data_IF_710225244333
#
_entry.id   IF_710225244333
#
_cell.length_a   1.000
_cell.length_b   1.000
_cell.length_c   1.000
_cell.angle_alpha   90.00
_cell.angle_beta   90.00
_cell.angle_gamma   90.00
#
_symmetry.space_group_name_H-M   'P 1'
#
loop_
_entity.id
_entity.type
_entity.pdbx_description
1 polymer ?
#
# COMPACT_ATOMS: atom_id res chain seq x y z
N UNK A 1 5.17 57.97 19.18
CA UNK A 1 6.31 57.23 19.39
C UNK A 1 5.72 55.80 20.51
N UNK A 2 5.73 56.08 21.78
CA UNK A 2 5.70 55.07 22.44
C UNK A 2 3.91 54.12 22.24
N UNK A 3 2.92 54.32 22.21
CA UNK A 3 1.89 54.12 21.85
C UNK A 3 1.85 53.04 21.07
N UNK A 4 2.73 53.41 19.51
CA UNK A 4 2.65 52.78 18.53
C UNK A 4 3.77 51.39 18.76
N UNK A 5 4.85 51.74 19.50
CA UNK A 5 5.35 50.72 20.07
C UNK A 5 4.95 49.49 20.84
N UNK A 6 3.91 49.70 21.70
CA UNK A 6 3.03 49.05 22.39
C UNK A 6 2.04 47.77 21.63
N UNK A 7 1.56 49.35 20.80
CA UNK A 7 0.60 48.25 19.46
C UNK A 7 1.05 46.98 18.49
N UNK A 8 2.57 48.06 18.43
CA UNK A 8 2.94 46.63 17.28
C UNK A 8 3.59 45.26 18.44
N UNK A 9 4.00 45.31 19.95
CA UNK A 9 4.50 44.56 20.44
C UNK A 9 3.59 43.24 21.10
N UNK A 10 2.41 44.14 21.19
CA UNK A 10 0.98 43.80 21.14
C UNK A 10 0.45 42.72 20.21
N UNK A 11 0.47 43.57 18.76
CA UNK A 11 0.61 42.50 17.61
C UNK A 11 0.85 41.82 17.68
N UNK A 12 2.82 41.32 17.53
CA UNK A 12 3.20 40.51 17.63
C UNK A 12 3.74 39.37 18.38
N UNK A 13 2.83 39.78 19.60
CA UNK A 13 2.45 38.49 20.63
C UNK A 13 0.99 37.48 19.99
N UNK A 14 0.42 38.81 19.73
CA UNK A 14 -0.79 37.74 19.50
C UNK A 14 -0.45 36.90 17.99
N UNK A 15 0.32 37.47 16.84
CA UNK A 15 0.65 36.24 15.95
C UNK A 15 1.19 35.49 16.41
N UNK A 16 2.49 35.24 17.42
CA UNK A 16 2.79 34.28 17.66
C UNK A 16 1.71 33.40 18.71
N UNK A 17 1.06 34.21 19.96
CA UNK A 17 -0.01 33.25 19.79
C UNK A 17 -1.10 32.32 19.25
N UNK A 18 -1.37 32.97 17.87
CA UNK A 18 -2.20 32.90 16.64
C UNK A 18 -1.41 31.45 16.32
N UNK A 19 -0.51 31.48 15.81
CA UNK A 19 0.55 30.68 15.41
C UNK A 19 1.23 29.40 16.18
N UNK A 20 0.71 29.90 17.28
CA UNK A 20 1.25 28.48 18.33
C UNK A 20 -0.15 27.75 18.44
N UNK A 21 -1.19 27.97 18.60
CA UNK A 21 -2.54 28.02 18.29
C UNK A 21 -3.08 26.76 16.87
N UNK A 22 -2.59 27.54 16.21
CA UNK A 22 -2.86 27.03 14.55
C UNK A 22 -1.71 25.34 14.84
N UNK A 23 -0.67 25.45 15.12
CA UNK A 23 0.31 24.34 15.51
C UNK A 23 -0.68 23.41 16.32
N UNK A 24 -0.91 23.53 17.21
CA UNK A 24 -1.43 22.80 18.40
C UNK A 24 -2.56 22.21 18.00
N UNK A 25 -3.54 22.66 17.15
CA UNK A 25 -4.85 22.25 16.32
C UNK A 25 -3.95 21.40 15.42
N UNK A 26 -3.69 21.70 14.34
CA UNK A 26 -2.72 20.65 13.89
C UNK A 26 -2.44 19.39 13.95
N UNK A 27 -1.38 19.27 15.04
CA UNK A 27 -0.47 18.24 15.67
C UNK A 27 -1.75 17.34 16.62
N UNK A 28 -2.93 17.86 16.80
CA UNK A 28 -4.13 17.41 17.46
C UNK A 28 -4.98 16.58 16.45
N UNK A 29 -5.14 17.48 15.51
CA UNK A 29 -5.86 17.09 13.58
C UNK A 29 -5.16 15.70 13.21
N UNK A 30 -3.73 16.19 13.20
CA UNK A 30 -2.69 14.86 13.03
C UNK A 30 -2.99 13.50 13.82
N UNK A 31 -2.75 13.57 15.31
CA UNK A 31 -2.76 12.49 15.82
C UNK A 31 -4.23 11.71 16.11
N UNK A 32 -5.56 12.82 15.94
CA UNK A 32 -7.01 12.26 15.57
C UNK A 32 -6.49 11.20 13.86
N UNK A 33 -5.93 12.03 13.12
CA UNK A 33 -5.88 11.49 11.90
C UNK A 33 -5.04 9.96 12.02
N UNK A 34 -4.40 9.60 12.96
CA UNK A 34 -3.26 8.54 13.01
C UNK A 34 -3.98 7.55 13.46
N UNK A 35 -5.26 7.43 14.00
CA UNK A 35 -6.46 6.79 14.18
C UNK A 35 -6.68 5.79 13.05
N UNK A 36 -6.74 7.20 12.12
CA UNK A 36 -7.98 6.95 10.91
C UNK A 36 -6.77 6.19 9.92
N UNK A 37 -5.59 6.02 9.99
CA UNK A 37 -5.04 5.52 9.17
C UNK A 37 -4.85 3.72 9.34
N UNK A 38 -5.02 3.07 10.61
CA UNK A 38 -5.51 1.91 10.77
C UNK A 38 -6.50 1.08 10.47
N UNK A 39 -6.74 -0.23 9.69
CA UNK A 39 -7.71 -0.81 9.47
C UNK A 39 -8.40 -1.43 10.85
N UNK A 40 -9.16 -1.27 11.29
CA UNK A 40 -9.91 -1.22 12.59
C UNK A 40 -10.02 -2.93 12.71
N UNK A 41 -9.98 -4.09 11.95
CA UNK A 41 -10.33 -5.49 12.54
C UNK A 41 -8.61 -6.21 11.67
N UNK A 42 -7.60 -5.33 11.31
CA UNK A 42 -6.69 -6.43 11.19
C UNK A 42 -5.50 -5.18 11.98
N UNK A 43 -5.75 -4.16 12.18
CA UNK A 43 -4.62 -3.57 12.94
C UNK A 43 -3.73 -3.21 11.89
N UNK A 44 -3.40 -3.17 10.73
CA UNK A 44 -2.38 -2.78 9.38
C UNK A 44 -3.02 -1.45 8.77
N UNK A 45 -1.89 -1.02 8.57
CA UNK A 45 -2.42 0.58 7.62
C UNK A 45 -3.78 -0.17 6.80
N UNK A 46 -4.68 1.02 6.46
CA UNK A 46 -6.03 0.98 5.76
C UNK A 46 -5.62 1.97 4.38
N UNK A 47 -6.53 1.80 3.38
CA UNK A 47 -6.79 2.20 2.45
C UNK A 47 -6.18 4.00 2.18
N UNK A 48 -6.77 4.36 3.11
CA UNK A 48 -6.13 5.95 3.15
C UNK A 48 -4.69 5.97 3.61
N UNK A 49 -4.05 5.51 4.15
CA UNK A 49 -2.43 5.19 4.61
C UNK A 49 -1.96 5.01 3.54
N UNK A 50 -2.49 4.08 2.71
CA UNK A 50 -2.09 3.37 1.49
C UNK A 50 -1.88 4.39 0.49
N UNK A 51 -3.04 5.12 0.09
CA UNK A 51 -3.28 6.13 -0.73
C UNK A 51 -1.84 7.43 -0.63
N UNK A 52 -2.24 7.60 1.00
CA UNK A 52 -1.08 8.93 1.10
C UNK A 52 0.01 8.49 1.04
N UNK A 53 0.74 7.41 1.61
CA UNK A 53 2.09 6.52 1.44
C UNK A 53 2.26 6.62 -0.15
N UNK A 54 1.83 6.22 -0.93
CA UNK A 54 1.58 5.97 -2.39
C UNK A 54 2.24 7.25 -3.20
N UNK A 55 1.76 8.38 -2.83
CA UNK A 55 1.60 9.69 -3.36
C UNK A 55 3.08 10.15 -2.85
N UNK A 56 3.37 10.18 -1.66
CA UNK A 56 4.58 10.20 -0.93
C UNK A 56 5.54 9.98 -1.74
N UNK A 57 5.46 8.38 -1.85
CA UNK A 57 6.69 7.57 -2.55
C UNK A 57 6.91 8.01 -3.97
N UNK A 58 6.01 8.00 -4.71
CA UNK A 58 6.13 8.44 -5.52
C UNK A 58 7.00 9.99 -6.05
N UNK A 59 6.36 10.67 -5.32
CA UNK A 59 7.13 12.02 -5.43
C UNK A 59 8.58 11.79 -5.09
N UNK A 60 8.51 11.10 -4.47
CA UNK A 60 10.49 11.28 -3.59
C UNK A 60 10.80 9.99 -4.86
N UNK A 61 10.36 9.10 -5.65
CA UNK A 61 10.50 8.30 -6.53
C UNK A 61 11.08 8.96 -7.55
N UNK A 62 10.30 10.07 -8.04
CA UNK A 62 10.19 11.25 -9.59
C UNK A 62 11.47 11.83 -9.32
N UNK A 63 12.17 12.53 -8.28
CA UNK A 63 13.04 13.32 -7.80
C UNK A 63 14.46 12.28 -7.79
N UNK A 64 14.02 11.21 -7.38
CA UNK A 64 15.81 10.25 -7.61
C UNK A 64 15.92 9.28 -8.17
N UNK A 65 14.97 9.12 -8.99
CA UNK A 65 14.89 7.82 -9.35
C UNK A 65 14.86 6.55 -8.78
N UNK A 66 13.92 6.75 -8.06
CA UNK A 66 14.25 5.44 -7.16
C UNK A 66 12.86 4.17 -7.87
N UNK A 67 13.35 3.30 -7.35
CA UNK A 67 12.16 2.07 -8.07
C UNK A 67 11.39 2.14 -7.28
N UNK A 68 10.30 1.51 -7.89
CA UNK A 68 8.75 1.49 -7.20
C UNK A 68 7.92 0.49 -7.48
N UNK A 69 7.54 -0.35 -6.74
CA UNK A 69 6.48 -2.00 -7.15
C UNK A 69 5.22 -1.49 -6.31
N UNK A 70 3.92 -1.61 -6.67
CA UNK A 70 2.82 -1.86 -6.09
C UNK A 70 2.16 -2.72 -6.30
N UNK A 71 1.65 -3.87 -5.34
CA UNK A 71 0.93 -4.94 -5.92
C UNK A 71 -0.37 -4.84 -5.15
N UNK A 72 -1.67 -5.40 -5.79
CA UNK A 72 -2.86 -5.45 -5.27
C UNK A 72 -3.26 -7.09 -4.71
N UNK A 73 -3.65 -7.26 -3.86
CA UNK A 73 -3.78 -8.62 -3.41
C UNK A 73 -5.35 -9.26 -3.05
N UNK A 74 -5.70 -10.02 -3.44
CA UNK A 74 -7.36 -10.78 -2.80
C UNK A 74 -7.05 -11.85 -2.77
N UNK A 75 -7.89 -12.28 -1.75
CA UNK A 75 -8.09 -13.49 -0.93
C UNK A 75 -8.97 -14.30 -1.65
N UNK A 76 -8.65 -15.56 -2.53
CA UNK A 76 -9.32 -15.78 -3.37
C UNK A 76 -10.55 -16.90 -2.74
N UNK A 77 -11.56 -16.69 -3.58
CA UNK A 77 -13.07 -17.58 -2.87
C UNK A 77 -13.11 -16.98 -1.47
N UNK A 78 -12.86 -15.69 -0.96
CA UNK A 78 -13.19 -15.19 0.42
C UNK A 78 -15.01 -15.35 0.83
N UNK A 79 -15.50 -14.97 -0.14
CA UNK A 79 -16.99 -14.95 -0.24
C UNK A 79 -17.70 -16.40 0.75
N UNK A 80 -16.60 -17.31 -0.48
CA UNK A 80 -17.36 -18.98 0.07
C UNK A 80 -16.90 -19.34 0.86
N UNK A 81 -15.21 -18.92 1.31
CA UNK A 81 -15.47 -19.37 2.73
C UNK A 81 -15.37 -19.01 4.10
N UNK A 82 -16.63 -17.77 3.69
CA UNK A 82 -16.96 -16.98 5.11
C UNK A 82 -18.82 -17.38 4.87
N UNK A 83 -19.23 -18.34 3.43
CA UNK A 83 -20.22 -18.74 3.31
C UNK A 83 -20.72 -20.59 4.26
N UNK A 84 -19.09 -20.82 3.96
CA UNK A 84 -18.80 -22.22 4.74
C UNK A 84 -18.91 -22.26 6.29
N UNK A 85 -17.77 -21.34 6.88
CA UNK A 85 -17.08 -20.87 8.00
C UNK A 85 -17.34 -19.84 8.84
N UNK A 86 -18.51 -19.18 8.32
CA UNK A 86 -18.92 -18.23 9.03
C UNK A 86 -18.42 -16.78 8.81
N UNK A 87 -19.17 -15.24 8.88
CA UNK A 87 -18.14 -14.30 9.18
C UNK A 87 -17.18 -14.14 10.15
N UNK A 88 -17.11 -14.71 11.20
CA UNK A 88 -16.06 -14.59 12.28
C UNK A 88 -14.82 -15.26 11.49
N UNK A 89 -15.13 -16.23 11.38
CA UNK A 89 -13.92 -17.02 10.79
C UNK A 89 -13.13 -16.82 9.83
N UNK A 90 -13.87 -15.37 8.32
CA UNK A 90 -13.08 -14.62 7.38
C UNK A 90 -12.51 -13.62 8.22
N UNK A 91 -13.31 -12.86 9.19
CA UNK A 91 -12.45 -11.98 10.10
C UNK A 91 -11.18 -12.33 10.26
N UNK A 92 -11.39 -13.88 11.37
CA UNK A 92 -9.66 -14.16 11.58
C UNK A 92 -8.96 -14.33 11.00
N UNK A 93 -9.31 -14.81 9.58
CA UNK A 93 -8.45 -15.08 8.14
C UNK A 93 -7.47 -13.86 8.19
N UNK A 94 -8.64 -12.49 8.07
CA UNK A 94 -8.32 -11.72 7.50
C UNK A 94 -6.91 -10.89 8.43
N UNK A 95 -7.15 -10.88 9.66
CA UNK A 95 -5.86 -10.48 10.98
C UNK A 95 -5.05 -11.62 10.52
N UNK A 96 -4.63 -12.77 10.53
CA UNK A 96 -3.80 -13.73 10.29
C UNK A 96 -3.24 -13.36 8.89
N UNK A 97 -3.85 -13.07 7.54
CA UNK A 97 -3.31 -12.75 6.96
C UNK A 97 -2.38 -11.19 6.67
N UNK A 98 -3.10 -10.49 7.44
CA UNK A 98 -2.44 -9.44 7.29
C UNK A 98 -1.27 -9.29 8.09
N UNK A 99 -1.62 -10.03 9.36
CA UNK A 99 -0.05 -9.89 9.92
C UNK A 99 0.65 -10.64 9.88
N UNK A 100 0.97 -12.14 9.20
CA UNK A 100 1.73 -13.10 8.49
C UNK A 100 2.52 -11.99 7.12
N UNK A 101 1.66 -11.99 6.40
CA UNK A 101 2.16 -10.68 5.56
C UNK A 101 3.25 -9.41 5.75
N UNK A 102 2.91 -8.71 6.52
CA UNK A 102 3.15 -7.86 7.19
C UNK A 102 4.82 -8.52 7.68
N UNK A 103 4.84 -9.35 8.89
CA UNK A 103 6.29 -10.26 8.90
C UNK A 103 7.05 -10.27 8.06
N UNK A 104 6.29 -10.88 6.32
CA UNK A 104 7.62 -11.07 5.47
C UNK A 104 7.85 -9.99 4.79
N UNK A 105 7.55 -8.80 5.36
CA UNK A 105 7.94 -7.45 4.38
C UNK A 105 9.32 -6.84 5.63
N UNK A 106 10.21 -6.03 4.58
CA UNK A 106 11.29 -5.30 5.22
C UNK A 106 10.30 -3.85 6.10
N UNK A 107 11.23 -3.19 6.81
CA UNK A 107 10.87 -2.38 7.30
C UNK A 107 10.22 -0.71 6.40
N UNK A 108 10.74 -1.02 5.03
CA UNK A 108 10.58 -0.03 4.46
C UNK A 108 9.37 -0.06 3.16
N UNK A 109 9.01 -1.54 3.16
CA UNK A 109 7.97 -1.96 2.40
C UNK A 109 6.50 -1.43 3.11
N UNK A 110 5.45 -1.60 2.73
CA UNK A 110 4.08 -1.34 3.54
C UNK A 110 3.04 -1.83 2.82
N UNK A 111 2.29 -2.66 3.58
CA UNK A 111 1.05 -3.97 4.04
C UNK A 111 -0.19 -2.72 4.17
N UNK A 112 -1.38 -2.45 3.61
CA UNK A 112 -2.40 -2.28 4.00
C UNK A 112 -3.83 -2.80 3.99
N UNK A 113 -4.93 -2.99 4.58
CA UNK A 113 -5.81 -3.60 4.02
C UNK A 113 -6.82 -2.31 2.97
N UNK A 114 -6.64 -2.69 1.92
CA UNK A 114 -7.20 -1.87 0.56
C UNK A 114 -8.96 -1.81 0.23
N UNK A 115 -9.20 -3.03 0.87
CA UNK A 115 -10.75 -3.34 0.98
C UNK A 115 -11.40 -3.94 1.81
N UNK A 116 -12.02 -4.83 1.49
CA UNK A 116 -13.08 -5.91 2.01
C UNK A 116 -12.14 -7.26 2.35
N UNK A 117 -11.71 -7.54 1.23
CA UNK A 117 -10.69 -9.01 1.28
C UNK A 117 -9.76 -8.72 0.19
N UNK A 118 -9.12 -7.04 0.30
CA UNK A 118 -8.46 -6.85 -0.40
C UNK A 118 -6.93 -6.07 0.42
N UNK A 119 -5.59 -6.37 -0.30
CA UNK A 119 -4.73 -5.66 0.46
C UNK A 119 -3.59 -4.60 -0.24
N UNK A 120 -3.42 -3.54 -0.25
CA UNK A 120 -2.43 -2.87 -1.03
C UNK A 120 -1.14 -3.13 -0.64
N UNK A 121 -0.20 -3.13 -1.23
CA UNK A 121 1.32 -3.83 -0.94
C UNK A 121 2.40 -2.33 -1.75
N UNK A 122 3.25 -1.84 -0.87
CA UNK A 122 4.05 -0.70 -1.93
C UNK A 122 5.65 -0.74 -1.60
N UNK A 123 6.04 -1.41 -1.93
CA UNK A 123 7.56 -1.83 -2.31
C UNK A 123 8.83 -0.62 -2.84
N UNK A 124 9.61 -0.74 -2.20
CA UNK A 124 10.65 -0.32 -2.75
C UNK A 124 12.01 -0.91 -3.54
N UNK A 125 11.56 -1.59 -4.32
CA UNK A 125 12.24 -2.33 -5.25
C UNK A 125 12.07 -2.94 -6.69
N UNK A 126 12.78 -3.58 -7.64
CA UNK A 126 12.62 -3.98 -8.99
C UNK A 126 11.51 -5.35 -8.79
N UNK A 127 11.10 -5.99 -10.16
CA UNK A 127 10.27 -7.06 -10.48
C UNK A 127 10.42 -8.11 -9.65
N UNK A 128 11.51 -8.48 -10.28
CA UNK A 128 12.04 -9.83 -9.35
C UNK A 128 11.92 -9.96 -8.04
N UNK A 129 12.31 -8.77 -7.43
CA UNK A 129 12.38 -8.30 -5.86
C UNK A 129 11.19 -8.71 -5.35
N UNK A 130 10.23 -8.27 -5.81
CA UNK A 130 8.87 -8.52 -5.58
C UNK A 130 7.94 -9.83 -5.74
N UNK A 131 8.79 -10.44 -6.72
CA UNK A 131 8.22 -11.66 -7.15
C UNK A 131 8.55 -12.60 -6.34
N UNK A 132 9.67 -12.54 -5.14
CA UNK A 132 10.13 -13.36 -4.31
C UNK A 132 9.44 -12.78 -3.29
N UNK A 133 8.89 -11.83 -2.55
CA UNK A 133 7.93 -11.58 -1.42
C UNK A 133 6.72 -12.27 -2.16
N UNK A 134 6.08 -11.34 -3.31
CA UNK A 134 5.10 -12.82 -3.26
C UNK A 134 4.66 -14.45 -3.37
N UNK A 135 6.20 -14.98 -3.00
CA UNK A 135 6.30 -16.50 -3.51
C UNK A 135 6.27 -16.81 -2.06
N UNK A 136 6.74 -15.81 -0.51
CA UNK A 136 7.02 -15.70 0.49
C UNK A 136 5.58 -15.38 1.23
N UNK A 137 4.88 -14.55 0.95
CA UNK A 137 3.32 -14.22 0.95
C UNK A 137 2.44 -15.39 1.14
N UNK A 138 2.76 -16.07 -0.49
CA UNK A 138 2.16 -16.98 -0.51
C UNK A 138 2.34 -18.39 0.40
N UNK A 139 3.41 -18.82 0.82
CA UNK A 139 3.91 -19.64 1.88
C UNK A 139 3.04 -19.22 3.00
N UNK A 140 3.22 -17.88 3.21
CA UNK A 140 2.89 -17.14 4.64
C UNK A 140 1.58 -17.31 5.05
N UNK A 141 0.43 -18.04 3.72
CA UNK A 141 -0.82 -17.52 3.67
C UNK A 141 -1.48 -18.30 4.56
N UNK A 142 -2.69 -18.24 5.75
CA UNK A 142 -2.70 -19.04 6.94
C UNK A 142 -4.16 -20.06 6.46
N UNK A 143 -4.20 -20.82 6.78
CA UNK A 143 -5.74 -21.71 6.71
C UNK A 143 -5.61 -22.72 5.52
N UNK A 144 -4.60 -22.49 4.61
CA UNK A 144 -4.31 -22.98 3.62
C UNK A 144 -5.11 -22.41 2.46
N UNK A 145 -5.69 -21.18 2.86
CA UNK A 145 -6.28 -20.46 2.12
C UNK A 145 -5.19 -19.67 0.66
N UNK A 146 -5.94 -19.50 -0.33
CA UNK A 146 -4.86 -18.73 -1.42
C UNK A 146 -5.16 -17.38 -1.96
N UNK A 147 -4.31 -16.55 -2.52
CA UNK A 147 -4.75 -15.68 -3.00
C UNK A 147 -4.34 -15.37 -4.52
N UNK A 148 -4.76 -13.97 -5.13
CA UNK A 148 -4.26 -13.75 -6.52
C UNK A 148 -3.85 -12.18 -6.25
N UNK A 149 -2.83 -11.90 -6.95
CA UNK A 149 -1.85 -10.66 -6.95
C UNK A 149 -1.66 -9.68 -8.14
N UNK A 150 -1.82 -8.43 -8.47
CA UNK A 150 -1.63 -8.04 -8.96
C UNK A 150 -0.25 -6.89 -9.27
N UNK A 151 0.51 -6.96 -9.97
CA UNK A 151 1.97 -6.28 -9.80
C UNK A 151 1.97 -5.15 -10.51
N UNK A 152 2.53 -3.74 -10.31
CA UNK A 152 2.60 -2.89 -11.20
C UNK A 152 4.13 -2.41 -10.90
N UNK A 153 5.55 -2.28 -11.89
CA UNK A 153 6.53 -0.72 -11.15
C UNK A 153 5.93 0.21 -11.79
N UNK A 154 6.69 1.32 -11.15
CA UNK A 154 6.47 2.82 -11.30
C UNK A 154 7.47 2.40 -12.86
N UNK A 155 7.45 2.85 -13.83
CA UNK A 155 8.03 3.66 -14.74
C UNK A 155 8.11 5.09 -15.31
N UNK A 156 7.60 5.81 -14.09
CA UNK A 156 8.09 7.02 -14.27
C UNK A 156 6.97 7.96 -14.54
N UNK A 157 6.55 9.14 -14.53
CA UNK A 157 5.68 9.97 -15.31
C UNK A 157 4.00 10.00 -14.60
N UNK A 158 4.07 8.78 -14.67
CA UNK A 158 2.43 8.02 -13.99
C UNK A 158 2.18 8.45 -12.90
N UNK A 159 0.80 8.88 -12.42
CA UNK A 159 0.18 9.27 -11.31
C UNK A 159 -0.05 7.83 -10.50
N UNK A 160 -0.44 7.97 -9.60
CA UNK A 160 -0.66 7.10 -8.01
C UNK A 160 -1.74 6.01 -8.78
N UNK A 161 -2.80 7.02 -9.07
CA UNK A 161 -4.11 6.15 -9.58
C UNK A 161 -3.85 5.27 -11.03
N UNK A 162 -2.93 6.26 -12.20
CA UNK A 162 -2.36 5.49 -13.13
C UNK A 162 -2.08 4.09 -12.70
N UNK A 163 -0.55 3.88 -11.57
CA UNK A 163 -0.20 2.71 -11.28
C UNK A 163 -1.09 1.91 -10.29
N UNK A 164 -1.96 2.24 -10.28
CA UNK A 164 -2.82 1.09 -9.02
C UNK A 164 -3.30 0.68 -10.10
N UNK A 165 -4.06 1.65 -11.34
CA UNK A 165 -5.15 0.76 -12.31
C UNK A 165 -4.06 -0.11 -13.10
N UNK A 166 -2.96 -0.24 -13.24
CA UNK A 166 -2.49 -1.39 -13.82
C UNK A 166 -2.15 -2.57 -13.15
N UNK A 167 -1.90 -2.35 -11.56
CA UNK A 167 -1.81 -3.55 -10.88
C UNK A 167 -3.36 -4.27 -10.53
N UNK A 168 -4.31 -3.65 -10.99
CA UNK A 168 -5.59 -3.77 -10.66
C UNK A 168 -5.98 -4.68 -11.88
N UNK A 169 -5.40 -4.36 -13.14
CA UNK A 169 -5.23 -4.90 -14.58
C UNK A 169 -4.84 -6.18 -14.41
N UNK A 170 -3.77 -6.04 -13.73
CA UNK A 170 -2.79 -7.48 -13.42
C UNK A 170 -3.65 -8.52 -12.71
N UNK A 171 -3.85 -8.10 -11.38
CA UNK A 171 -4.92 -9.14 -10.19
C UNK A 171 -6.28 -9.41 -11.25
N UNK A 172 -6.71 -8.81 -12.02
CA UNK A 172 -7.71 -9.38 -12.77
C UNK A 172 -7.37 -10.44 -13.60
N UNK A 173 -5.97 -10.41 -14.28
CA UNK A 173 -5.86 -11.64 -15.46
C UNK A 173 -5.26 -12.48 -14.31
N UNK A 174 -4.52 -12.22 -13.22
CA UNK A 174 -4.38 -13.31 -12.42
C UNK A 174 -5.81 -14.16 -11.73
N UNK A 175 -6.87 -13.27 -11.90
CA UNK A 175 -7.74 -14.18 -11.30
C UNK A 175 -8.34 -14.79 -12.56
N UNK A 176 -8.64 -14.31 -13.30
CA UNK A 176 -8.83 -14.93 -14.52
C UNK A 176 -8.41 -16.50 -15.41
N UNK A 177 -7.33 -16.02 -14.70
CA UNK A 177 -5.89 -17.16 -15.18
C UNK A 177 -5.16 -18.28 -14.48
N UNK A 178 -6.98 -18.42 -13.36
CA UNK A 178 -7.07 -19.27 -12.42
C UNK A 178 -6.97 -19.06 -11.06
N UNK A 179 -6.06 -18.00 -10.14
CA UNK A 179 -6.24 -17.47 -9.35
C UNK A 179 -4.86 -18.55 -8.62
N UNK A 180 -4.50 -18.10 -7.04
CA UNK A 180 -3.36 -18.67 -6.58
C UNK A 180 -2.75 -18.45 -7.06
N UNK A 181 -2.09 -17.14 -7.63
CA UNK A 181 -0.78 -16.49 -8.51
C UNK A 181 -1.02 -14.83 -8.69
N UNK A 182 0.20 -14.75 -8.85
CA UNK A 182 0.37 -13.30 -9.32
C UNK A 182 0.97 -12.77 -10.97
N UNK A 183 0.09 -11.52 -11.48
CA UNK A 183 0.69 -11.36 -12.78
C UNK A 183 1.00 -9.89 -12.44
N UNK A 184 1.90 -9.99 -13.76
CA UNK A 184 2.57 -8.04 -13.72
C UNK A 184 2.31 -7.57 -14.75
N UNK A 185 1.61 -6.20 -14.59
CA UNK A 185 1.40 -4.89 -15.23
C UNK A 185 2.22 -5.22 -16.92
N UNK A 186 2.16 -5.24 -18.00
CA UNK A 186 2.83 -5.52 -18.97
C UNK A 186 3.77 -6.57 -18.89
N UNK A 187 2.95 -7.39 -18.58
CA UNK A 187 3.75 -9.49 -18.98
C UNK A 187 2.68 -10.39 -18.44
N UNK A 188 1.77 -10.62 -19.78
CA UNK A 188 0.77 -11.50 -20.07
C UNK A 188 1.13 -12.96 -18.79
N UNK A 189 2.29 -13.24 -18.56
CA UNK A 189 2.37 -14.44 -17.55
C UNK A 189 3.77 -14.52 -16.43
N UNK A 190 3.72 -15.04 -15.50
CA UNK A 190 4.93 -15.36 -14.83
C UNK A 190 5.95 -16.18 -15.71
N UNK A 191 5.57 -17.34 -16.09
CA UNK A 191 6.76 -18.09 -17.05
C UNK A 191 7.69 -17.56 -18.09
N UNK A 192 6.84 -16.61 -18.39
CA UNK A 192 7.89 -14.86 -19.18
C UNK A 192 8.24 -14.08 -18.55
N UNK A 193 8.14 -14.00 -17.43
CA UNK A 193 9.22 -12.99 -16.62
C UNK A 193 10.23 -13.66 -16.08
N UNK A 194 10.09 -14.89 -16.21
CA UNK A 194 11.67 -16.19 -15.47
C UNK A 194 12.24 -16.22 -16.61
N UNK A 195 11.62 -15.86 -18.01
CA UNK A 195 12.62 -16.42 -19.42
C UNK A 195 13.57 -14.62 -19.69
N UNK A 196 12.66 -13.75 -18.80
CA UNK A 196 13.27 -12.29 -19.41
C UNK A 196 14.07 -12.00 -18.39
N UNK A 197 13.81 -12.39 -17.06
CA UNK A 197 14.66 -12.24 -16.27
C UNK A 197 16.23 -13.18 -16.08
N UNK A 198 15.94 -14.00 -16.34
CA UNK A 198 17.48 -15.25 -16.95
C UNK A 198 18.00 -14.39 -18.43
N UNK A 199 17.46 -13.80 -19.05
CA UNK A 199 18.05 -13.23 -20.50
C UNK A 199 18.72 -11.40 -20.13
N UNK A 200 18.38 -11.06 -19.30
CA UNK A 200 18.78 -9.87 -18.96
C UNK A 200 18.40 -8.94 -19.65
N UNK A 201 16.73 -9.18 -20.00
CA UNK A 201 16.33 -8.02 -21.30
C UNK A 201 15.12 -7.19 -19.95
N UNK A 202 15.53 -5.67 -20.60
CA UNK A 202 14.09 -4.69 -19.95
C UNK A 202 13.03 -4.96 -20.51
N UNK A 203 12.08 -5.51 -20.17
CA UNK A 203 10.97 -4.46 -20.92
C UNK A 203 10.56 -3.17 -21.74
N UNK A 204 10.05 -3.57 -23.14
CA UNK A 204 9.98 -2.27 -23.76
C UNK A 204 8.49 -2.23 -23.55
#
# INVERSE_FOLDING_TARGET
MAASVCSIAVFLLLIVRILGLVRTVQDQADQLESIAYLDGLTGIPNRRAWDAELERRLTVAQRHGATLVVGLIDLDHFKHYNDLLGHPAGDELLRNAGLAWQQQLRAGDLIARYGGEEFGLIMHCRLKDAAIIMDRLHEATPGGQTFSAGLAQWTGGESAQQLTARADAALYAAKRDGRNRFSVAGHPSYTDLQADFVSGVSPR
#
